data_IF_354752443850
#
_entry.id   IF_354752443850
#
_cell.length_a   1.000
_cell.length_b   1.000
_cell.length_c   1.000
_cell.angle_alpha   90.00
_cell.angle_beta   90.00
_cell.angle_gamma   90.00
#
_symmetry.space_group_name_H-M   'P 1'
#
loop_
_entity.id
_entity.type
_entity.pdbx_description
1 polymer ?
#
# COMPACT_ATOMS: atom_id res chain seq x y z
N UNK A 1 -34.73 -20.02 -33.29
CA UNK A 1 -34.16 -20.38 -31.69
C UNK A 1 -32.91 -20.10 -31.52
N UNK A 2 -32.62 -18.91 -30.81
CA UNK A 2 -31.28 -18.69 -30.26
C UNK A 2 -30.44 -19.15 -29.17
N UNK A 3 -29.40 -19.81 -29.59
CA UNK A 3 -28.77 -20.86 -28.90
C UNK A 3 -27.95 -19.80 -27.71
N UNK A 4 -28.53 -19.41 -26.30
CA UNK A 4 -28.12 -18.72 -25.48
C UNK A 4 -26.53 -19.87 -24.89
N UNK A 5 -25.23 -19.11 -25.17
CA UNK A 5 -24.19 -19.50 -25.56
C UNK A 5 -23.55 -19.39 -23.76
N UNK A 6 -22.71 -20.22 -23.41
CA UNK A 6 -22.30 -20.27 -21.92
C UNK A 6 -21.98 -18.97 -21.15
N UNK A 7 -22.39 -18.65 -20.32
CA UNK A 7 -21.95 -17.44 -19.51
C UNK A 7 -20.34 -17.48 -19.16
N UNK A 8 -19.48 -16.87 -19.55
CA UNK A 8 -18.51 -16.87 -18.85
C UNK A 8 -18.13 -17.00 -17.68
N UNK A 9 -17.71 -18.02 -16.97
CA UNK A 9 -18.21 -18.52 -15.32
C UNK A 9 -16.25 -17.19 -14.88
N UNK A 10 -16.83 -16.43 -13.95
CA UNK A 10 -15.73 -15.81 -13.46
C UNK A 10 -14.58 -16.22 -12.79
N UNK A 11 -13.27 -15.78 -12.81
CA UNK A 11 -11.89 -16.60 -12.63
C UNK A 11 -12.46 -16.31 -11.33
N UNK A 12 -12.24 -17.55 -10.39
CA UNK A 12 -12.16 -18.33 -9.08
C UNK A 12 -10.32 -18.17 -8.90
N UNK A 13 -10.21 -16.40 -8.41
CA UNK A 13 -9.16 -16.32 -7.85
C UNK A 13 -8.53 -17.63 -6.68
N UNK A 14 -7.52 -17.63 -6.99
CA UNK A 14 -6.92 -18.65 -5.80
C UNK A 14 -6.53 -18.25 -4.81
N UNK A 15 -7.10 -18.77 -3.40
CA UNK A 15 -6.38 -17.97 -2.08
C UNK A 15 -5.41 -17.72 -2.27
N UNK A 16 -3.89 -18.58 -2.61
CA UNK A 16 -2.58 -17.58 -2.32
C UNK A 16 -2.64 -16.59 -3.44
N UNK A 17 -3.84 -15.68 -4.34
CA UNK A 17 -3.10 -14.64 -4.90
C UNK A 17 -4.59 -13.54 -4.53
N UNK A 18 -4.99 -13.24 -3.85
CA UNK A 18 -5.57 -12.60 -2.83
C UNK A 18 -4.86 -11.81 -1.90
N UNK A 19 -4.99 -10.42 -1.98
CA UNK A 19 -3.88 -9.21 -1.21
C UNK A 19 -4.45 -9.37 0.54
N UNK A 20 -3.12 -9.50 0.90
CA UNK A 20 -3.28 -9.58 2.43
C UNK A 20 -3.13 -8.08 3.36
N UNK A 21 -4.22 -7.98 3.90
CA UNK A 21 -4.22 -6.37 4.30
C UNK A 21 -4.28 -6.91 6.05
N UNK A 22 -2.99 -6.04 6.56
CA UNK A 22 -2.99 -5.88 7.96
C UNK A 22 -3.99 -5.30 8.91
N UNK A 23 -5.03 -5.30 9.41
CA UNK A 23 -5.66 -4.83 10.22
C UNK A 23 -6.21 -4.24 11.61
N UNK A 24 -6.38 -3.51 12.14
CA UNK A 24 -6.26 -2.80 13.41
C UNK A 24 -7.91 -2.47 13.44
N UNK A 25 -9.18 -3.03 13.68
CA UNK A 25 -10.18 -3.03 13.78
C UNK A 25 -10.94 -3.41 15.62
N UNK A 26 -12.29 -2.63 15.37
CA UNK A 26 -13.02 -2.62 16.40
C UNK A 26 -13.56 -4.37 16.03
N UNK A 27 -14.08 -5.08 16.68
CA UNK A 27 -14.67 -6.46 16.52
C UNK A 27 -16.43 -6.58 15.54
N UNK A 28 -16.56 -5.07 16.36
CA UNK A 28 -18.24 -5.17 14.78
C UNK A 28 -17.97 -4.40 13.57
N UNK A 29 -15.96 -3.70 13.44
CA UNK A 29 -15.80 -3.02 11.81
C UNK A 29 -15.08 -4.63 11.39
N UNK A 30 -14.64 -5.98 12.26
CA UNK A 30 -14.19 -6.72 11.86
C UNK A 30 -15.03 -7.73 10.80
N UNK A 31 -15.94 -8.07 11.63
CA UNK A 31 -16.85 -9.04 11.06
C UNK A 31 -17.46 -7.92 8.98
N UNK A 32 -17.71 -6.96 9.31
CA UNK A 32 -18.73 -6.13 8.16
C UNK A 32 -17.29 -6.07 7.63
N UNK A 33 -15.80 -5.82 7.66
CA UNK A 33 -14.73 -6.02 6.49
C UNK A 33 -14.45 -7.05 6.06
N UNK A 34 -14.65 -7.66 6.58
CA UNK A 34 -14.58 -9.51 6.13
C UNK A 34 -15.67 -9.45 5.69
N UNK A 35 -16.68 -9.41 5.80
CA UNK A 35 -18.15 -9.73 4.95
C UNK A 35 -17.67 -9.33 3.45
N UNK A 36 -17.79 -7.77 3.32
CA UNK A 36 -17.15 -7.09 2.07
C UNK A 36 -16.16 -7.17 1.54
N UNK A 37 -15.03 -7.69 1.94
CA UNK A 37 -13.80 -8.22 1.53
C UNK A 37 -13.99 -9.41 0.93
N UNK A 38 -14.69 -10.46 1.31
CA UNK A 38 -14.94 -12.06 0.83
C UNK A 38 -14.37 -12.10 -0.78
N UNK A 39 -13.73 -12.94 -0.58
CA UNK A 39 -13.39 -13.27 -2.05
C UNK A 39 -12.00 -12.07 -2.68
N UNK A 40 -11.98 -10.95 -1.95
CA UNK A 40 -11.45 -9.92 -2.97
C UNK A 40 -9.95 -9.65 -1.90
N UNK A 41 -9.95 -10.07 -0.67
CA UNK A 41 -8.30 -9.59 0.22
C UNK A 41 -8.94 -10.71 1.09
N UNK A 42 -7.68 -10.53 1.89
CA UNK A 42 -7.40 -11.65 3.11
C UNK A 42 -7.18 -10.43 4.37
N UNK A 43 -7.50 -10.88 5.41
CA UNK A 43 -7.27 -9.53 6.74
C UNK A 43 -6.41 -10.72 7.71
N UNK A 44 -5.70 -9.88 7.86
CA UNK A 44 -4.37 -10.26 8.80
C UNK A 44 -4.54 -9.16 10.27
N UNK A 45 -5.87 -9.52 11.32
CA UNK A 45 -6.04 -9.19 12.57
C UNK A 45 -4.96 -8.45 13.55
N UNK A 46 -4.70 -7.81 13.94
CA UNK A 46 -3.70 -7.34 14.79
C UNK A 46 -4.48 -6.36 16.06
N UNK A 47 -4.63 -6.35 16.70
CA UNK A 47 -4.84 -5.79 18.55
C UNK A 47 -4.43 -4.56 18.37
N UNK A 48 -3.13 -3.99 18.19
CA UNK A 48 -2.67 -2.46 18.10
C UNK A 48 -1.69 -2.40 16.22
N UNK A 49 -1.95 -1.07 16.70
CA UNK A 49 -1.07 -0.51 15.52
C UNK A 49 1.32 -0.77 15.43
N UNK A 50 1.93 -0.88 16.74
CA UNK A 50 2.34 -1.78 17.09
C UNK A 50 2.57 -2.96 16.01
N UNK A 51 1.52 -4.05 16.82
CA UNK A 51 1.45 -5.13 16.23
C UNK A 51 0.98 -5.33 14.52
N UNK A 52 0.40 -4.42 14.00
CA UNK A 52 0.57 -3.91 12.41
C UNK A 52 2.06 -3.45 12.15
N UNK A 53 2.46 -3.04 12.72
CA UNK A 53 3.89 -2.50 12.23
C UNK A 53 4.83 -3.45 12.24
N UNK A 54 4.78 -4.71 13.37
CA UNK A 54 5.50 -5.77 13.15
C UNK A 54 4.98 -6.89 12.06
N UNK A 55 4.18 -6.63 11.93
CA UNK A 55 3.06 -7.91 10.80
C UNK A 55 3.90 -7.49 9.61
N UNK A 56 3.92 -6.19 9.09
CA UNK A 56 4.70 -5.22 7.96
C UNK A 56 6.21 -6.47 7.89
N UNK A 57 6.72 -5.94 9.17
CA UNK A 57 8.38 -6.48 8.87
C UNK A 57 8.36 -7.88 8.52
N UNK A 58 7.31 -8.69 8.85
CA UNK A 58 8.25 -9.90 9.32
C UNK A 58 7.10 -11.20 7.94
N UNK A 59 6.44 -10.44 7.18
CA UNK A 59 6.00 -11.18 6.22
C UNK A 59 5.34 -9.72 4.94
N UNK A 60 5.02 -9.97 3.68
CA UNK A 60 4.13 -9.45 2.35
C UNK A 60 3.18 -9.05 3.03
N UNK A 61 2.26 -7.83 2.88
CA UNK A 61 1.40 -6.73 3.32
C UNK A 61 0.79 -6.32 2.25
N UNK A 62 0.26 -6.34 1.54
CA UNK A 62 -0.21 -5.79 0.66
C UNK A 62 -1.18 -3.95 0.81
N UNK A 63 -1.87 -4.01 2.06
CA UNK A 63 -2.27 -3.31 2.62
C UNK A 63 -2.89 -2.73 4.07
N UNK A 64 -2.49 -1.63 4.79
CA UNK A 64 -3.10 -1.73 6.34
C UNK A 64 -4.38 -1.17 6.03
N UNK A 65 -4.86 -1.30 7.14
CA UNK A 65 -6.44 -0.72 7.51
C UNK A 65 -6.44 -0.46 9.19
N UNK A 66 -6.81 0.74 9.66
CA UNK A 66 -6.92 1.38 10.78
C UNK A 66 -8.08 1.80 10.73
N UNK A 67 -8.67 1.43 12.01
CA UNK A 67 -10.16 1.87 12.46
C UNK A 67 -9.83 3.04 13.53
N UNK A 68 -10.01 4.46 13.08
CA UNK A 68 -9.99 5.57 13.63
C UNK A 68 -10.17 5.38 15.17
N UNK A 69 -10.86 4.70 16.02
CA UNK A 69 -11.11 4.22 17.41
C UNK A 69 -10.26 3.63 17.88
N UNK A 70 -9.12 2.82 16.83
CA UNK A 70 -8.20 1.93 17.39
C UNK A 70 -6.81 2.57 17.26
N UNK A 71 -7.00 3.59 17.21
CA UNK A 71 -6.03 4.93 17.07
C UNK A 71 -5.99 5.87 18.45
N UNK A 72 -5.78 5.63 19.23
CA UNK A 72 -5.06 6.59 20.62
C UNK A 72 -4.20 7.39 20.18
N UNK A 73 -4.47 8.67 21.21
CA UNK A 73 -3.27 9.96 20.73
C UNK A 73 -1.67 8.82 20.58
N UNK A 74 -1.52 8.46 21.72
CA UNK A 74 -0.29 7.26 21.93
C UNK A 74 0.06 6.38 20.47
N UNK A 75 -0.79 6.07 19.79
CA UNK A 75 -0.76 5.27 18.28
C UNK A 75 -0.04 6.43 17.64
N UNK A 76 -0.61 7.57 17.67
CA UNK A 76 -0.28 8.27 16.51
C UNK A 76 1.74 8.81 15.87
N UNK A 77 1.73 8.50 16.65
CA UNK A 77 3.74 8.33 16.02
C UNK A 77 3.72 7.07 15.71
N UNK A 78 3.35 6.19 15.81
CA UNK A 78 3.70 4.53 15.56
C UNK A 78 2.55 4.56 14.08
N UNK A 79 1.94 5.42 14.18
CA UNK A 79 0.99 5.61 12.56
C UNK A 79 2.20 6.23 11.65
N UNK A 80 2.61 7.50 12.43
CA UNK A 80 3.75 8.15 11.61
C UNK A 80 4.85 7.18 11.00
N UNK A 81 5.42 6.25 12.15
CA UNK A 81 6.62 5.60 11.70
C UNK A 81 6.09 4.44 10.73
N UNK A 82 4.91 4.01 10.82
CA UNK A 82 4.55 2.95 9.82
C UNK A 82 4.27 4.06 8.41
N UNK A 83 3.55 4.95 8.23
CA UNK A 83 3.78 5.78 6.97
C UNK A 83 4.90 5.93 6.68
N UNK A 84 5.93 6.36 6.98
CA UNK A 84 6.93 7.16 6.88
C UNK A 84 8.08 5.93 6.40
N UNK A 85 7.95 4.56 7.30
CA UNK A 85 9.12 3.37 7.04
C UNK A 85 8.53 2.42 5.65
N UNK A 86 6.89 2.71 5.61
CA UNK A 86 6.29 1.97 4.62
C UNK A 86 5.51 2.78 3.54
N UNK A 87 5.64 3.57 2.83
CA UNK A 87 5.15 4.51 2.33
C UNK A 87 4.41 4.09 0.76
N UNK A 88 4.89 2.34 0.45
CA UNK A 88 4.42 1.96 -0.77
C UNK A 88 3.39 1.34 -0.15
N UNK A 89 2.97 0.60 1.05
CA UNK A 89 1.65 -0.10 1.26
C UNK A 89 1.07 1.17 1.59
N UNK A 90 -0.30 0.76 1.29
CA UNK A 90 -1.41 1.90 0.88
C UNK A 90 -2.13 1.42 2.61
N UNK A 91 -1.93 2.72 3.24
CA UNK A 91 -2.62 2.87 4.72
C UNK A 91 -3.81 3.67 4.52
N UNK A 92 -4.66 3.02 5.04
CA UNK A 92 -6.11 3.53 5.36
C UNK A 92 -6.51 3.81 6.85
N UNK A 93 -7.36 4.97 6.67
CA UNK A 93 -8.05 5.16 8.13
C UNK A 93 -9.59 4.59 7.66
N UNK A 94 -10.49 3.95 8.45
CA UNK A 94 -11.53 3.44 8.59
C UNK A 94 -12.08 4.05 9.59
N UNK A 95 -13.27 4.70 8.87
CA UNK A 95 -14.17 5.46 9.60
C UNK A 95 -15.51 4.77 9.63
N UNK A 96 -16.25 3.99 10.94
CA UNK A 96 -17.05 3.02 10.61
C UNK A 96 -18.66 4.22 11.77
N UNK A 97 -18.22 5.25 12.64
CA UNK A 97 -18.88 5.94 13.81
C UNK A 97 -18.14 7.81 13.24
N UNK A 98 -19.23 8.76 13.55
CA UNK A 98 -18.85 9.74 13.28
C UNK A 98 -19.36 10.66 14.66
N UNK A 99 -18.15 11.04 15.31
CA UNK A 99 -17.95 12.04 16.93
C UNK A 99 -16.97 12.68 16.74
N UNK A 100 -16.88 13.17 18.22
CA UNK A 100 -15.66 14.35 17.73
C UNK A 100 -14.44 13.70 18.24
N UNK A 101 -14.39 12.73 18.99
CA UNK A 101 -13.50 11.79 19.19
C UNK A 101 -12.42 11.51 17.63
N UNK A 102 -13.52 10.79 16.65
CA UNK A 102 -13.44 10.52 15.42
C UNK A 102 -12.67 11.33 14.62
N UNK A 103 -13.22 12.49 14.58
CA UNK A 103 -12.63 13.93 13.43
C UNK A 103 -11.24 14.29 14.34
N UNK A 104 -11.06 14.32 15.52
CA UNK A 104 -9.88 14.75 16.40
C UNK A 104 -8.48 13.76 15.69
N UNK A 105 -9.03 12.44 16.22
CA UNK A 105 -8.18 11.33 15.28
C UNK A 105 -7.63 11.87 14.13
N UNK A 106 -8.45 12.19 13.23
CA UNK A 106 -8.67 11.98 11.60
C UNK A 106 -7.41 13.39 11.48
N UNK A 107 -8.07 14.26 11.98
CA UNK A 107 -7.06 15.35 12.01
C UNK A 107 -5.52 15.22 12.12
N UNK A 108 -5.38 14.21 13.68
CA UNK A 108 -3.93 13.95 14.62
C UNK A 108 -2.95 12.75 13.02
N UNK A 109 -4.41 11.98 12.83
CA UNK A 109 -3.53 10.76 11.27
C UNK A 109 -3.25 11.41 10.47
N UNK A 110 -3.81 12.34 9.74
CA UNK A 110 -3.74 13.49 8.67
C UNK A 110 -2.41 14.34 8.70
N UNK A 111 -1.94 14.85 9.83
CA UNK A 111 -0.82 15.33 10.29
C UNK A 111 0.23 14.59 10.00
N UNK A 112 0.17 12.94 10.57
CA UNK A 112 1.20 11.87 10.62
C UNK A 112 1.53 11.33 8.58
N UNK A 113 0.82 12.37 7.81
CA UNK A 113 1.01 11.81 6.33
C UNK A 113 0.28 11.18 5.74
N UNK A 114 -0.54 10.18 6.44
CA UNK A 114 -1.93 9.25 6.21
C UNK A 114 -2.66 9.97 5.25
N UNK A 115 -2.89 9.73 4.10
CA UNK A 115 -3.52 10.35 3.02
C UNK A 115 -4.92 9.65 2.26
N UNK A 116 -5.25 8.46 3.02
CA UNK A 116 -6.55 7.74 2.21
C UNK A 116 -7.45 7.46 3.75
N UNK A 117 -8.76 7.66 3.69
CA UNK A 117 -9.93 7.54 4.51
C UNK A 117 -10.79 6.88 4.01
N UNK A 118 -11.33 6.14 4.55
CA UNK A 118 -12.99 5.46 3.98
C UNK A 118 -13.74 5.50 5.09
N UNK A 119 -14.68 6.24 4.51
CA UNK A 119 -15.74 6.40 5.43
C UNK A 119 -16.93 5.26 5.14
N UNK A 120 -17.16 3.94 6.24
CA UNK A 120 -18.09 3.19 5.91
C UNK A 120 -19.61 2.98 6.54
N UNK A 121 -19.80 4.49 6.73
CA UNK A 121 -20.80 4.79 7.72
C UNK A 121 -22.44 4.65 6.34
N UNK A 122 -21.68 5.38 5.79
CA UNK A 122 -22.41 5.42 3.95
C UNK A 122 -22.56 4.00 3.19
N UNK A 123 -23.38 3.99 2.26
CA UNK A 123 -23.25 2.35 0.89
C UNK A 123 -22.18 2.23 0.74
N UNK A 124 -21.85 3.84 0.10
CA UNK A 124 -20.56 3.56 -1.16
C UNK A 124 -19.18 3.10 -0.45
N UNK A 125 -19.32 3.14 1.00
CA UNK A 125 -17.86 3.12 1.56
C UNK A 125 -17.30 1.65 1.78
N UNK A 126 -18.26 0.85 1.82
CA UNK A 126 -17.61 -0.44 1.23
C UNK A 126 -16.68 -1.08 0.46
N UNK A 127 -17.97 -0.01 -0.54
CA UNK A 127 -17.61 -0.39 -2.36
C UNK A 127 -16.12 0.12 -2.54
N UNK A 128 -15.64 1.57 -1.97
CA UNK A 128 -14.52 2.32 -2.30
C UNK A 128 -13.48 1.25 -1.30
N UNK A 129 -14.07 1.14 -0.06
CA UNK A 129 -13.21 -0.32 1.17
C UNK A 129 -12.20 -0.85 -0.60
N UNK A 130 -13.10 -1.93 -0.47
CA UNK A 130 -13.15 -3.07 -1.45
C UNK A 130 -11.56 -2.52 -2.65
N UNK A 131 -12.11 -1.40 -3.57
CA UNK A 131 -11.88 -1.05 -4.59
C UNK A 131 -10.66 -0.44 -4.12
N UNK A 132 -9.72 0.31 -3.12
CA UNK A 132 -8.73 0.43 -2.62
C UNK A 132 -7.94 -0.80 -2.47
N UNK A 133 -8.25 -1.63 -2.06
CA UNK A 133 -7.54 -2.64 -1.04
C UNK A 133 -7.30 -3.87 -2.17
N UNK A 134 -8.20 -3.73 -3.22
CA UNK A 134 -7.53 -4.76 -4.19
C UNK A 134 -7.28 -4.31 -5.37
N UNK A 135 -7.02 -2.91 -5.79
CA UNK A 135 -5.96 -2.20 -6.68
C UNK A 135 -5.03 -3.10 -7.47
N UNK A 136 -4.60 -3.69 -8.74
CA UNK A 136 -3.37 -4.84 -8.78
C UNK A 136 -2.29 -3.47 -8.84
N UNK A 137 -2.40 -2.56 -9.60
CA UNK A 137 -0.98 -1.37 -9.25
C UNK A 137 -0.61 -1.01 -7.66
N UNK A 138 -1.33 -0.88 -6.61
CA UNK A 138 -1.01 -0.95 -5.07
C UNK A 138 -0.88 -1.76 -4.72
N UNK A 139 -1.12 -2.84 -5.00
CA UNK A 139 -0.23 -4.72 -4.45
C UNK A 139 1.49 -4.18 -4.96
N UNK A 140 1.43 -4.42 -6.51
CA UNK A 140 2.61 -4.50 -6.99
C UNK A 140 3.66 -3.75 -6.23
N UNK A 141 3.12 -1.83 -6.16
CA UNK A 141 3.90 -1.24 -5.29
C UNK A 141 4.32 -1.82 -3.76
N UNK A 142 3.49 -1.92 -2.83
CA UNK A 142 3.90 -2.82 -1.60
C UNK A 142 4.33 -3.97 -1.58
N UNK A 143 4.39 -5.17 -2.67
CA UNK A 143 4.87 -5.98 -2.51
C UNK A 143 6.65 -5.70 -2.88
N UNK A 144 6.67 -4.88 -3.69
CA UNK A 144 8.03 -4.25 -4.12
C UNK A 144 8.72 -3.25 -2.95
N UNK A 145 8.41 -2.54 -2.09
CA UNK A 145 8.69 -1.94 -2.00
C UNK A 145 8.50 -1.79 -0.17
N UNK A 146 7.97 -2.87 0.61
CA UNK A 146 8.35 -3.96 1.74
C UNK A 146 9.65 -4.49 1.95
N UNK A 147 9.90 -5.52 1.04
CA UNK A 147 11.52 -6.55 0.81
C UNK A 147 12.37 -5.04 0.89
N UNK A 148 12.48 -3.74 0.05
CA UNK A 148 13.09 -3.10 -0.50
C UNK A 148 13.50 -2.04 0.87
N UNK A 149 12.23 -1.82 1.24
CA UNK A 149 12.79 -1.06 2.57
C UNK A 149 13.23 -1.37 4.08
N UNK A 150 12.97 -2.97 3.93
CA UNK A 150 13.96 -3.79 4.73
C UNK A 150 15.62 -4.07 4.41
N UNK A 151 15.73 -4.26 3.31
CA UNK A 151 17.13 -4.48 2.04
C UNK A 151 17.45 -3.10 2.97
N UNK A 152 17.37 -1.61 2.40
CA UNK A 152 17.79 -0.69 2.81
C UNK A 152 17.54 0.12 3.88
N UNK A 153 17.32 -1.12 5.28
CA UNK A 153 17.63 -0.58 6.66
C UNK A 153 18.57 0.30 7.03
N UNK A 154 19.65 -0.05 6.75
CA UNK A 154 20.55 0.98 7.19
C UNK A 154 21.35 2.16 5.92
N UNK A 155 20.36 2.59 4.64
CA UNK A 155 20.94 3.34 4.08
C UNK A 155 20.92 4.75 4.30
N UNK A 156 21.35 5.73 3.92
CA UNK A 156 21.11 7.03 3.77
C UNK A 156 19.34 7.33 3.58
N UNK A 157 18.98 8.52 4.34
CA UNK A 157 17.45 8.77 4.19
C UNK A 157 17.35 9.10 2.63
N UNK A 158 18.10 9.45 2.11
CA UNK A 158 17.79 10.44 0.74
C UNK A 158 18.22 9.14 -0.19
N UNK A 159 18.47 7.98 -0.16
CA UNK A 159 18.72 7.25 -0.86
C UNK A 159 17.79 6.23 -0.85
N UNK A 160 17.22 6.19 0.27
CA UNK A 160 15.28 5.12 0.93
C UNK A 160 14.44 6.02 0.11
N UNK A 161 14.39 7.41 0.19
CA UNK A 161 13.38 8.38 -0.10
C UNK A 161 13.28 8.21 -1.88
N UNK A 162 14.48 8.09 -2.69
CA UNK A 162 14.64 7.96 -3.80
C UNK A 162 14.09 6.24 -4.28
N UNK A 163 14.49 5.62 -3.57
CA UNK A 163 13.92 4.19 -3.75
C UNK A 163 12.50 3.80 -3.94
N UNK A 164 11.60 4.55 -2.75
CA UNK A 164 10.34 4.83 -2.74
C UNK A 164 9.86 5.10 -3.41
N UNK A 165 10.27 6.93 -4.09
CA UNK A 165 9.83 7.73 -5.04
C UNK A 165 9.55 6.61 -6.50
N UNK A 166 10.89 5.79 -7.11
CA UNK A 166 11.34 4.98 -7.89
C UNK A 166 10.10 3.98 -7.84
N UNK A 167 10.36 3.08 -6.88
CA UNK A 167 8.84 1.91 -6.80
C UNK A 167 7.56 3.05 -7.19
N UNK A 168 7.40 3.77 -6.36
CA UNK A 168 5.87 4.63 -6.49
C UNK A 168 5.79 5.16 -7.89
N UNK A 169 6.09 5.31 -8.55
CA UNK A 169 6.36 6.27 -9.94
C UNK A 169 6.57 5.37 -11.44
N UNK A 170 7.09 4.55 -10.77
CA UNK A 170 7.82 3.79 -12.30
C UNK A 170 6.98 3.21 -12.67
N UNK A 171 5.72 3.09 -12.34
CA UNK A 171 4.44 2.61 -13.55
C UNK A 171 4.03 3.92 -14.78
N UNK A 172 4.53 4.92 -13.85
CA UNK A 172 3.75 6.16 -14.86
C UNK A 172 5.34 7.11 -15.90
N UNK A 173 6.37 6.80 -14.96
CA UNK A 173 7.47 7.32 -15.30
C UNK A 173 8.58 6.49 -16.11
N UNK A 174 8.96 7.06 -17.41
CA UNK A 174 9.91 6.71 -18.30
C UNK A 174 11.36 6.35 -17.89
N UNK A 175 11.98 8.19 -17.45
CA UNK A 175 13.42 8.56 -17.61
C UNK A 175 13.41 8.39 -16.50
N UNK A 176 15.13 8.73 -16.13
CA UNK A 176 15.24 8.94 -15.06
C UNK A 176 15.58 10.53 -14.62
N UNK A 177 15.48 11.13 -15.33
CA UNK A 177 15.31 12.85 -15.83
C UNK A 177 13.35 13.00 -15.35
N UNK A 178 13.10 12.14 -15.43
CA UNK A 178 11.77 12.55 -14.93
C UNK A 178 11.56 11.94 -13.08
N UNK A 179 12.04 11.23 -12.58
CA UNK A 179 12.17 10.59 -11.52
C UNK A 179 12.70 11.82 -10.79
N UNK A 180 13.89 11.97 -11.24
CA UNK A 180 14.56 13.43 -10.97
C UNK A 180 14.23 14.56 -10.26
N UNK A 181 13.10 14.63 -11.57
CA UNK A 181 12.44 16.27 -10.99
C UNK A 181 11.18 15.81 -9.97
N UNK A 182 10.46 14.63 -9.71
CA UNK A 182 10.08 14.16 -8.73
C UNK A 182 10.54 14.18 -7.93
N UNK A 183 11.81 14.19 -7.36
CA UNK A 183 12.30 14.13 -6.40
C UNK A 183 13.08 15.54 -5.90
N UNK A 184 13.17 16.35 -7.00
CA UNK A 184 13.63 17.58 -6.83
C UNK A 184 14.99 17.60 -6.73
N UNK A 185 15.61 16.33 -7.87
CA UNK A 185 16.98 15.87 -6.79
C UNK A 185 17.34 16.30 -8.59
N UNK A 186 18.92 16.84 -8.28
CA UNK A 186 19.68 16.82 -10.23
C UNK A 186 20.02 16.01 -10.24
N UNK A 187 19.99 15.36 -11.60
CA UNK A 187 20.30 13.97 -12.01
C UNK A 187 22.26 13.88 -11.36
N UNK A 188 22.51 14.62 -11.85
CA UNK A 188 24.66 14.46 -11.41
C UNK A 188 24.41 14.13 -9.87
N UNK A 189 23.54 15.22 -8.90
CA UNK A 189 23.88 14.46 -7.28
C UNK A 189 23.27 13.15 -7.36
N UNK A 190 22.33 12.74 -7.89
CA UNK A 190 21.65 11.62 -7.63
C UNK A 190 22.52 10.64 -8.18
N UNK A 191 23.58 10.73 -9.04
CA UNK A 191 24.60 9.59 -10.05
C UNK A 191 25.46 9.48 -9.33
N UNK A 192 26.06 10.78 -8.58
CA UNK A 192 27.29 10.52 -7.62
C UNK A 192 26.51 10.19 -6.72
N UNK A 193 25.32 10.00 -5.98
CA UNK A 193 25.41 9.45 -4.77
C UNK A 193 24.86 7.53 -4.87
N UNK A 194 24.64 7.38 -6.22
CA UNK A 194 24.48 5.49 -6.49
C UNK A 194 26.15 5.73 -6.21
N UNK A 195 26.93 6.17 -7.22
CA UNK A 195 28.78 5.79 -7.10
C UNK A 195 29.22 5.85 -5.81
N UNK A 196 28.59 6.24 -4.93
CA UNK A 196 29.62 6.59 -4.05
C UNK A 196 28.92 5.67 -2.65
N UNK A 197 27.38 5.26 -2.90
CA UNK A 197 27.44 3.94 -2.09
C UNK A 197 27.14 2.57 -2.84
N UNK A 198 28.21 2.36 -4.28
CA UNK A 198 28.54 1.22 -4.31
C UNK A 198 27.35 0.96 -5.74
N UNK A 199 26.51 1.77 -5.31
CA UNK A 199 25.33 0.68 -5.95
C UNK A 199 24.94 1.25 -8.12
N UNK A 200 24.45 0.20 -8.65
CA UNK A 200 24.18 0.12 -10.18
C UNK A 200 23.39 1.45 -10.43
N UNK A 201 23.49 1.21 -11.58
CA UNK A 201 22.59 2.61 -12.28
C UNK A 201 21.64 3.55 -11.87
N UNK A 202 20.65 4.64 -11.68
CA UNK A 202 19.48 4.59 -10.87
C UNK A 202 18.48 4.30 -12.83
N UNK A 203 18.88 4.16 -13.50
CA UNK A 203 18.53 3.89 -14.74
C UNK A 203 18.71 2.14 -14.94
N UNK A 204 18.79 1.54 -14.31
CA UNK A 204 19.05 -0.04 -14.54
C UNK A 204 18.38 -0.37 -12.90
N UNK A 205 17.91 0.37 -12.08
CA UNK A 205 16.51 -0.03 -11.04
C UNK A 205 15.35 0.27 -11.89
N UNK A 206 15.88 1.82 -12.48
CA UNK A 206 13.93 1.53 -12.96
C UNK A 206 13.92 1.30 -14.00
N UNK A 207 14.65 0.46 -14.77
CA UNK A 207 14.18 -0.44 -15.94
C UNK A 207 13.43 -1.98 -14.67
N UNK A 208 14.52 -2.21 -13.77
CA UNK A 208 13.94 -3.67 -13.20
C UNK A 208 13.08 -3.13 -12.35
N UNK A 209 12.55 -2.60 -11.88
CA UNK A 209 11.16 -1.98 -11.06
C UNK A 209 9.61 -1.91 -12.16
N UNK A 210 10.46 -1.26 -13.59
CA UNK A 210 8.84 -1.40 -14.75
C UNK A 210 8.71 -2.89 -14.51
N UNK A 211 9.67 -3.55 -14.64
CA UNK A 211 9.66 -5.11 -15.41
C UNK A 211 9.01 -5.93 -14.15
N UNK A 212 9.43 -5.47 -12.83
CA UNK A 212 8.12 -6.39 -11.72
C UNK A 212 7.12 -5.90 -11.80
N UNK A 213 6.61 -4.40 -12.08
CA UNK A 213 5.65 -4.15 -12.41
C UNK A 213 4.69 -4.37 -13.49
N UNK A 214 5.32 -4.49 -15.08
CA UNK A 214 4.87 -5.63 -15.34
C UNK A 214 4.38 -7.04 -15.34
N UNK A 215 5.54 -7.37 -15.09
CA UNK A 215 5.37 -8.82 -14.63
C UNK A 215 4.22 -9.25 -13.47
N UNK A 216 3.86 -8.16 -12.39
CA UNK A 216 3.17 -8.23 -11.52
C UNK A 216 1.45 -8.08 -11.88
N UNK A 217 1.47 -7.35 -13.10
CA UNK A 217 0.71 -6.71 -13.83
C UNK A 217 -0.15 -7.79 -15.01
N UNK A 218 1.00 -8.53 -15.53
CA UNK A 218 0.68 -10.09 -16.22
C UNK A 218 0.02 -11.41 -15.37
N UNK A 219 1.00 -11.28 -14.03
CA UNK A 219 0.13 -12.45 -13.47
C UNK A 219 -1.33 -12.33 -12.55
N UNK A 220 -1.96 -10.84 -12.39
CA UNK A 220 -2.79 -10.44 -11.84
C UNK A 220 -3.88 -11.24 -12.99
N UNK A 221 -4.93 -12.17 -12.51
CA UNK A 221 -5.90 -12.77 -13.27
C UNK A 221 -6.96 -12.12 -13.80
N UNK A 222 -7.42 -11.81 -14.73
CA UNK A 222 -8.35 -11.00 -15.24
C UNK A 222 -8.29 -9.56 -16.42
N UNK A 223 -6.88 -9.56 -17.53
CA UNK A 223 -6.77 -8.84 -18.50
C UNK A 223 -6.48 -10.15 -19.50
N UNK A 224 -7.67 -10.35 -20.08
CA UNK A 224 -8.26 -10.68 -21.10
C UNK A 224 -8.72 -10.07 -22.16
#
# INVERSE_FOLDING_TARGET
PLRSGPVPASPTTTPADRPTIAAVLLPAERLKVEAAGHGCFTLLHRDSVPEAVRAVRERPVDGILLSVHRCPPNAVQEVRRLVHDFPGIPTVALVSTHDAASSETLLQLGATGLRQVVDVTGPTGWQRLRHLMAAPVTRAAARIQGPLVLALGEAPADLRFFFEMLVRLAPDITTVRALCRACEVRPSTLMSRFSRAGLPSPKSYLASVRLLHAAHLLEAPGRS
#
